data_IF_699354816632
#
_entry.id   IF_699354816632
#
_cell.length_a   1.000
_cell.length_b   1.000
_cell.length_c   1.000
_cell.angle_alpha   90.00
_cell.angle_beta   90.00
_cell.angle_gamma   90.00
#
_symmetry.space_group_name_H-M   'P 1'
#
loop_
_entity.id
_entity.type
_entity.pdbx_description
1 polymer ?
#
# COMPACT_ATOMS: atom_id res chain seq x y z
N UNK A 1 6.43 1.07 11.78
CA UNK A 1 5.21 0.21 11.66
C UNK A 1 4.82 -0.66 12.74
N UNK A 2 3.27 -0.70 13.14
CA UNK A 2 3.03 -1.85 13.95
C UNK A 2 2.37 -2.95 13.54
N UNK A 3 3.66 -4.00 12.96
CA UNK A 3 3.00 -5.15 12.31
C UNK A 3 1.92 -5.44 12.81
N UNK A 4 1.63 -5.74 14.49
CA UNK A 4 0.47 -6.76 15.00
C UNK A 4 -0.99 -6.04 14.71
N UNK A 5 -0.90 -4.49 14.49
CA UNK A 5 -2.20 -3.69 14.10
C UNK A 5 -2.00 -3.85 12.87
N UNK A 6 -1.30 -3.61 12.20
CA UNK A 6 -0.98 -4.03 10.83
C UNK A 6 -2.24 -5.56 10.47
N UNK A 7 -1.52 -6.44 10.74
CA UNK A 7 -2.23 -7.88 10.89
C UNK A 7 -3.58 -7.75 11.07
N UNK A 8 -3.69 -6.93 11.75
CA UNK A 8 -5.54 -7.07 12.52
C UNK A 8 -6.11 -6.36 11.61
N UNK A 9 -5.66 -5.25 10.93
CA UNK A 9 -6.56 -4.41 9.67
C UNK A 9 -6.77 -5.41 8.64
N UNK A 10 -5.40 -6.24 7.95
CA UNK A 10 -5.60 -7.12 7.24
C UNK A 10 -6.62 -8.30 7.41
N UNK A 11 -6.82 -8.80 8.56
CA UNK A 11 -8.05 -9.58 9.04
C UNK A 11 -9.22 -9.36 8.96
N UNK A 12 -9.12 -8.14 9.27
CA UNK A 12 -10.57 -7.34 9.03
C UNK A 12 -10.75 -7.24 8.00
N UNK A 13 -10.07 -6.39 6.72
CA UNK A 13 -10.42 -6.04 5.24
C UNK A 13 -10.78 -7.95 4.52
N UNK A 14 -9.98 -8.93 5.11
CA UNK A 14 -10.42 -9.63 4.44
C UNK A 14 -11.68 -10.43 4.91
N UNK A 15 -11.80 -9.86 6.14
CA UNK A 15 -13.89 -10.52 6.93
C UNK A 15 -14.59 -9.41 6.04
N UNK A 16 -14.13 -8.58 5.56
CA UNK A 16 -15.15 -7.70 4.88
C UNK A 16 -15.65 -8.25 3.34
N UNK A 17 -14.10 -8.58 2.68
CA UNK A 17 -14.42 -9.30 1.74
C UNK A 17 -15.67 -10.29 1.71
N UNK A 18 -15.30 -11.13 2.42
CA UNK A 18 -15.85 -12.55 2.97
C UNK A 18 -17.16 -12.46 2.96
N UNK A 19 -17.50 -11.24 3.94
CA UNK A 19 -18.82 -11.33 3.92
C UNK A 19 -19.48 -10.38 3.23
N UNK A 20 -19.24 -9.27 2.31
CA UNK A 20 -19.85 -8.21 1.51
C UNK A 20 -19.30 -8.92 0.00
N UNK A 21 -18.37 -9.46 -0.21
CA UNK A 21 -17.76 -9.34 -1.72
C UNK A 21 -17.54 -7.92 -2.68
N UNK A 22 -17.27 -7.50 -1.77
CA UNK A 22 -16.94 -5.97 -2.12
C UNK A 22 -17.81 -4.72 -2.36
N UNK A 23 -19.42 -5.30 -1.20
CA UNK A 23 -20.26 -4.48 -2.01
C UNK A 23 -20.46 -3.58 -0.29
N UNK A 24 -19.88 -3.84 0.74
CA UNK A 24 -19.65 -2.88 2.09
C UNK A 24 -18.76 -1.51 1.90
N UNK A 25 -18.75 -0.79 1.04
CA UNK A 25 -17.43 0.24 0.54
C UNK A 25 -17.12 0.95 1.56
N UNK A 26 -18.12 1.15 2.96
CA UNK A 26 -17.81 2.02 3.76
C UNK A 26 -16.57 1.13 4.93
N UNK A 27 -16.82 0.09 5.09
CA UNK A 27 -15.80 -1.06 5.88
C UNK A 27 -14.46 -1.67 4.96
N UNK A 28 -14.67 -1.11 3.88
CA UNK A 28 -13.18 -1.47 2.66
C UNK A 28 -12.76 -0.33 3.13
N UNK A 29 -13.35 1.41 2.76
CA UNK A 29 -12.65 2.98 3.52
C UNK A 29 -11.77 2.75 4.31
N UNK A 30 -12.78 2.24 5.58
CA UNK A 30 -12.44 2.34 7.13
C UNK A 30 -10.74 1.28 7.07
N UNK A 31 -11.19 0.19 6.43
CA UNK A 31 -10.08 -0.65 6.77
C UNK A 31 -8.67 0.11 5.81
N UNK A 32 -8.68 0.37 4.29
CA UNK A 32 -8.11 1.14 3.79
C UNK A 32 -7.24 2.53 4.45
N UNK A 33 -8.26 3.45 5.20
CA UNK A 33 -7.62 4.20 5.44
C UNK A 33 -6.42 3.81 7.01
N UNK A 34 -6.80 3.18 7.46
CA UNK A 34 -6.56 2.18 8.62
C UNK A 34 -4.94 1.78 8.05
N UNK A 35 -5.03 0.78 6.95
CA UNK A 35 -3.65 0.08 6.66
C UNK A 35 -3.00 1.59 5.84
N UNK A 36 -3.51 2.56 5.31
CA UNK A 36 -2.67 3.79 5.02
C UNK A 36 -1.90 4.48 6.04
N UNK A 37 -2.48 4.79 7.02
CA UNK A 37 -2.22 5.21 8.22
C UNK A 37 -0.79 4.27 9.23
N UNK A 38 -1.18 3.52 8.93
CA UNK A 38 -0.13 2.06 9.46
C UNK A 38 1.00 2.34 8.63
N UNK A 39 0.97 2.19 7.62
CA UNK A 39 1.85 2.51 6.61
C UNK A 39 2.91 3.33 6.20
N UNK A 40 2.13 4.59 5.90
CA UNK A 40 2.79 5.93 6.29
C UNK A 40 3.58 6.42 7.86
N UNK A 41 3.04 5.92 8.65
CA UNK A 41 3.81 6.20 9.93
C UNK A 41 5.04 5.88 10.02
N UNK A 42 5.45 4.95 9.72
CA UNK A 42 7.11 5.16 9.32
C UNK A 42 7.25 4.32 8.08
N UNK A 43 7.65 4.85 7.76
CA UNK A 43 8.14 4.48 6.15
C UNK A 43 9.13 3.30 6.23
N UNK A 44 10.08 3.89 6.77
CA UNK A 44 11.92 3.15 6.81
C UNK A 44 11.20 1.54 7.71
N UNK A 45 10.66 1.23 9.00
CA UNK A 45 9.81 0.42 9.30
C UNK A 45 8.95 -0.39 8.39
N UNK A 46 8.25 0.54 7.41
CA UNK A 46 7.50 -0.26 6.70
C UNK A 46 8.38 -1.02 5.41
N UNK A 47 9.06 -0.56 4.46
CA UNK A 47 9.90 -1.01 3.68
C UNK A 47 11.37 -2.57 4.67
N UNK A 48 11.28 -2.10 5.35
CA UNK A 48 11.72 -2.97 6.45
C UNK A 48 11.11 -4.68 6.81
N UNK A 49 9.85 -3.98 6.94
CA UNK A 49 8.63 -5.14 6.65
C UNK A 49 8.62 -5.97 5.82
N UNK A 50 7.90 -5.10 4.28
CA UNK A 50 7.80 -5.11 2.77
C UNK A 50 9.00 -6.34 2.54
N UNK A 51 10.42 -5.82 2.93
CA UNK A 51 11.55 -7.02 2.42
C UNK A 51 11.47 -8.01 3.42
N UNK A 52 11.27 -8.01 4.36
CA UNK A 52 12.15 -9.37 5.27
C UNK A 52 10.70 -10.31 5.81
N UNK A 53 9.27 -9.69 5.86
CA UNK A 53 8.41 -10.38 6.82
C UNK A 53 7.36 -10.37 5.55
N UNK A 54 6.90 -9.58 4.32
CA UNK A 54 6.09 -9.41 4.05
C UNK A 54 5.24 -10.68 2.70
N UNK A 55 4.60 -11.10 2.97
CA UNK A 55 3.99 -12.60 2.40
C UNK A 55 3.24 -12.37 0.76
N UNK A 56 2.64 -13.31 0.12
CA UNK A 56 2.02 -12.25 -0.81
C UNK A 56 0.53 -12.45 -0.44
N UNK A 57 0.57 -12.68 0.19
CA UNK A 57 -1.12 -12.02 1.03
C UNK A 57 -1.31 -11.02 1.02
N UNK A 58 0.02 -10.40 2.19
CA UNK A 58 0.09 -8.91 2.47
C UNK A 58 0.00 -8.36 1.35
N UNK A 59 0.88 -8.36 0.38
CA UNK A 59 1.36 -7.86 -0.54
C UNK A 59 0.36 -7.13 -1.52
N UNK A 60 -0.55 -8.22 -1.65
CA UNK A 60 -2.08 -7.92 -2.27
C UNK A 60 -2.73 -6.88 -1.97
N UNK A 61 -3.02 -7.16 -0.55
CA UNK A 61 -4.00 -5.92 0.42
C UNK A 61 -3.47 -4.81 0.53
N UNK A 62 -2.02 -4.73 0.29
CA UNK A 62 -1.69 -3.06 0.40
C UNK A 62 -1.27 -2.61 -0.59
N UNK A 63 -1.23 -2.92 -1.83
CA UNK A 63 -1.44 -2.97 -2.89
C UNK A 63 -2.67 -1.63 -3.10
N UNK A 64 -3.68 -1.84 -2.77
CA UNK A 64 -4.95 -1.21 -2.75
C UNK A 64 -4.68 0.56 -1.88
N UNK A 65 -3.75 0.62 -1.19
CA UNK A 65 -3.91 1.61 -0.53
C UNK A 65 -2.33 1.98 -0.92
N UNK A 66 -1.21 2.05 -1.72
CA UNK A 66 0.11 2.41 -2.30
C UNK A 66 -0.10 3.69 -2.46
N UNK A 67 -1.10 4.70 -3.76
CA UNK A 67 -1.50 5.64 -3.96
C UNK A 67 -1.48 6.50 -2.76
N UNK A 68 -1.97 5.96 -1.86
CA UNK A 68 -2.94 7.04 -0.37
C UNK A 68 -1.30 7.17 0.35
N UNK A 69 -0.69 6.14 0.68
CA UNK A 69 0.29 5.93 1.52
C UNK A 69 1.27 7.27 0.61
N UNK A 70 1.79 6.89 -0.90
CA UNK A 70 2.88 8.15 -1.13
C UNK A 70 2.07 9.57 -1.36
N UNK A 71 1.05 9.63 -1.26
CA UNK A 71 -0.07 11.10 -1.46
C UNK A 71 0.38 11.23 -0.28
N UNK A 72 -0.32 11.07 0.88
CA UNK A 72 0.40 11.21 2.13
C UNK A 72 1.27 11.76 3.04
N UNK A 73 2.45 10.77 2.48
CA UNK A 73 4.09 10.99 2.37
C UNK A 73 5.16 9.91 0.87
N UNK A 74 4.87 10.97 0.30
CA UNK A 74 6.23 11.01 -0.69
C UNK A 74 7.56 10.10 -0.47
N UNK A 75 7.92 9.24 -1.08
CA UNK A 75 8.41 8.10 -0.46
C UNK A 75 9.18 7.46 -1.85
N UNK A 76 10.26 7.66 -2.99
CA UNK A 76 10.68 6.71 -4.07
C UNK A 76 11.25 5.62 -3.72
N UNK A 77 12.11 5.32 -2.34
CA UNK A 77 12.45 3.72 -1.88
C UNK A 77 11.58 3.16 -1.46
N UNK A 78 9.79 3.91 -0.98
CA UNK A 78 9.17 2.57 -0.72
C UNK A 78 8.53 2.09 -2.05
N UNK A 79 7.98 3.44 -2.97
CA UNK A 79 7.76 2.64 -4.15
C UNK A 79 9.02 1.87 -5.22
N UNK A 80 9.79 1.71 -5.27
CA UNK A 80 11.01 0.86 -5.23
C UNK A 80 10.59 -0.21 -4.62
N UNK A 81 10.59 -0.25 -3.52
CA UNK A 81 10.39 -1.53 -2.80
C UNK A 81 9.42 -2.38 -3.29
N UNK A 82 8.04 -2.24 -3.31
CA UNK A 82 6.62 -1.83 -3.85
C UNK A 82 6.89 -2.93 -5.79
N UNK A 83 7.66 -1.92 -6.34
CA UNK A 83 8.59 -2.73 -7.68
C UNK A 83 9.12 -3.18 -7.46
N UNK A 84 9.87 -3.82 -6.63
CA UNK A 84 10.73 -5.11 -6.31
C UNK A 84 10.14 -6.40 -5.86
N UNK A 85 9.31 -5.70 -5.19
CA UNK A 85 8.37 -7.21 -4.95
C UNK A 85 7.50 -7.76 -6.00
N UNK A 86 7.02 -7.17 -7.48
CA UNK A 86 6.44 -7.44 -8.13
C UNK A 86 7.48 -8.19 -8.95
N UNK A 87 8.57 -8.64 -8.82
CA UNK A 87 9.40 -9.70 -9.33
C UNK A 87 9.37 -10.91 -8.09
N UNK A 88 8.84 -10.82 -6.89
CA UNK A 88 9.16 -11.85 -6.05
C UNK A 88 7.82 -12.29 -5.61
N UNK A 89 6.78 -11.74 -6.56
CA UNK A 89 4.93 -12.03 -6.46
C UNK A 89 4.36 -11.97 -7.56
N UNK A 90 4.88 -12.83 -8.64
CA UNK A 90 4.39 -11.88 -9.93
C UNK A 90 3.15 -12.48 -10.51
N UNK A 91 2.81 -13.71 -9.47
CA UNK A 91 1.00 -13.63 -9.82
C UNK A 91 0.22 -13.06 -9.10
N UNK A 92 0.39 -12.31 -7.90
CA UNK A 92 -0.36 -11.20 -7.28
C UNK A 92 -0.31 -10.07 -7.89
N UNK A 93 0.45 -9.61 -8.67
CA UNK A 93 1.16 -8.87 -9.80
C UNK A 93 0.02 -8.80 -10.90
N UNK A 94 0.07 -9.83 -11.66
CA UNK A 94 -1.25 -10.13 -12.49
C UNK A 94 -2.51 -9.86 -12.34
N UNK A 95 -2.30 -10.71 -11.22
CA UNK A 95 -4.63 -10.75 -10.51
C UNK A 95 -4.41 -9.39 -9.79
N UNK A 96 -3.68 -8.82 -9.10
CA UNK A 96 -4.55 -7.31 -8.43
C UNK A 96 -4.18 -6.51 -8.87
N UNK A 97 -3.56 -6.13 -10.35
CA UNK A 97 -3.03 -5.34 -11.57
C UNK A 97 -1.54 -4.17 -10.75
N UNK A 98 -1.11 -4.67 -9.62
CA UNK A 98 -0.11 -4.19 -8.57
C UNK A 98 0.59 -3.01 -9.66
N UNK A 99 1.03 -3.36 -10.94
CA UNK A 99 1.87 -2.68 -11.77
C UNK A 99 0.63 -1.28 -12.02
N UNK A 100 -0.52 -1.41 -11.71
CA UNK A 100 -0.97 0.10 -11.93
C UNK A 100 -0.97 0.72 -10.68
N UNK A 101 -1.31 0.42 -9.61
CA UNK A 101 -0.44 0.85 -8.62
C UNK A 101 0.59 1.65 -8.17
N UNK A 102 1.47 0.98 -8.73
CA UNK A 102 2.95 1.13 -8.65
C UNK A 102 3.44 2.55 -9.55
N UNK A 103 2.78 2.12 -10.97
CA UNK A 103 2.89 3.72 -11.89
C UNK A 103 1.90 4.91 -11.28
N UNK A 104 0.58 4.63 -10.23
CA UNK A 104 0.11 5.64 -9.92
C UNK A 104 1.26 6.35 -9.31
N UNK A 105 1.44 5.47 -8.18
CA UNK A 105 2.70 5.91 -7.09
C UNK A 105 3.52 6.96 -7.93
N UNK A 106 4.43 6.47 -8.64
CA UNK A 106 5.19 7.14 -9.57
C UNK A 106 4.69 8.01 -9.93
N UNK A 107 3.79 8.57 -10.64
CA UNK A 107 2.75 9.60 -11.28
C UNK A 107 2.98 10.94 -10.46
N UNK A 108 2.50 10.53 -8.61
CA UNK A 108 2.56 10.88 -7.83
C UNK A 108 3.77 11.85 -6.82
N UNK A 109 4.61 11.03 -7.02
CA UNK A 109 6.16 11.36 -6.88
C UNK A 109 6.64 12.09 -8.26
N UNK A 110 6.55 12.29 -9.04
CA UNK A 110 6.69 13.02 -10.24
C UNK A 110 5.69 14.26 -10.41
N UNK A 111 4.93 14.36 -9.86
CA UNK A 111 4.01 15.67 -9.70
C UNK A 111 4.77 16.61 -8.15
N UNK A 112 4.74 15.74 -7.46
CA UNK A 112 5.75 16.51 -6.24
C UNK A 112 6.84 17.06 -6.41
N UNK A 113 8.13 16.27 -7.16
CA UNK A 113 8.94 16.84 -8.14
C UNK A 113 9.00 18.01 -8.81
N UNK A 114 7.48 18.12 -9.57
CA UNK A 114 8.07 19.10 -10.08
C UNK A 114 7.02 20.52 -9.64
N UNK A 115 6.16 20.47 -8.55
CA UNK A 115 4.80 21.07 -7.89
C UNK A 115 4.58 21.30 -6.67
N UNK A 116 5.63 20.85 -5.94
CA UNK A 116 5.79 20.60 -4.38
C UNK A 116 6.78 21.31 -3.86
N UNK A 117 7.83 22.28 -5.08
CA UNK A 117 9.18 23.01 -4.33
C UNK A 117 8.70 24.61 -4.30
N UNK A 118 7.08 24.92 -4.46
CA UNK A 118 6.54 26.10 -4.56
C UNK A 118 5.82 26.61 -3.63
N UNK A 119 5.94 25.36 -2.53
CA UNK A 119 4.99 25.78 -0.84
C UNK A 119 6.25 25.95 0.34
N UNK A 120 7.39 27.00 0.24
CA UNK A 120 7.95 27.70 1.15
C UNK A 120 7.85 29.14 2.01
#
# INVERSE_FOLDING_TARGET
>A
MNIEKFREVIKRREYVEDISCGEWADGIEECQNLLTDILSEDITATIDFLNNECTASEYSWISEVLEEVVEKKPNTELVKCYKELMTKFPEECATYNIAGAVEGAEAILRWEAEHGKDSD
#
